data_IF_805686560414
#
_entry.id   IF_805686560414
#
_cell.length_a   1.000
_cell.length_b   1.000
_cell.length_c   1.000
_cell.angle_alpha   90.00
_cell.angle_beta   90.00
_cell.angle_gamma   90.00
#
_symmetry.space_group_name_H-M   'P 1'
#
loop_
_entity.id
_entity.type
_entity.pdbx_description
1 polymer ?
#
# COMPACT_ATOMS: atom_id res chain seq x y z
N UNK A 1 30.67 16.26 -4.70
CA UNK A 1 30.10 15.62 -3.55
C UNK A 1 29.42 14.56 -3.61
N UNK A 2 29.59 13.18 -3.43
CA UNK A 2 28.78 12.41 -4.21
C UNK A 2 27.72 11.55 -2.87
N UNK A 3 26.25 11.23 -3.79
CA UNK A 3 25.47 11.42 -3.56
C UNK A 3 25.63 9.75 -2.77
N UNK A 4 25.36 9.97 -0.89
CA UNK A 4 25.12 8.68 -0.37
C UNK A 4 23.67 8.17 -0.56
N UNK A 5 23.34 7.30 -1.57
CA UNK A 5 22.19 6.38 -1.69
C UNK A 5 21.84 5.26 -0.47
N UNK A 6 21.82 5.63 0.31
CA UNK A 6 21.54 4.06 1.29
C UNK A 6 20.47 2.73 0.70
N UNK A 7 21.26 1.99 0.36
CA UNK A 7 19.99 0.72 -0.04
C UNK A 7 19.72 0.03 0.92
N UNK A 8 18.45 0.02 1.36
CA UNK A 8 17.78 -1.00 2.10
C UNK A 8 17.31 -2.26 1.24
N UNK A 9 17.73 -3.54 2.04
CA UNK A 9 17.56 -5.06 1.36
C UNK A 9 16.64 -5.43 2.67
N UNK A 10 15.88 -6.07 2.17
CA UNK A 10 14.80 -6.73 3.15
C UNK A 10 15.19 -8.44 2.74
N UNK A 11 15.41 -9.28 3.64
CA UNK A 11 15.14 -10.94 3.14
C UNK A 11 13.82 -11.12 4.07
N UNK A 12 12.70 -11.98 2.77
CA UNK A 12 11.49 -12.60 3.63
C UNK A 12 11.98 -13.80 4.33
N UNK A 13 11.12 -14.03 4.92
CA UNK A 13 11.42 -15.45 5.59
C UNK A 13 9.69 -16.24 5.26
N UNK A 14 9.87 -17.31 5.07
CA UNK A 14 8.80 -18.00 5.00
C UNK A 14 7.90 -18.72 5.93
N UNK A 15 6.77 -18.00 5.99
CA UNK A 15 5.84 -18.74 7.57
C UNK A 15 4.56 -18.84 6.82
N UNK A 16 4.19 -20.17 7.53
CA UNK A 16 3.21 -20.67 7.38
C UNK A 16 2.90 -21.14 5.67
N UNK A 17 3.93 -21.40 4.95
CA UNK A 17 3.51 -21.95 3.61
C UNK A 17 3.69 -23.47 3.38
N UNK A 18 2.34 -23.76 3.63
CA UNK A 18 2.60 -25.75 3.57
C UNK A 18 3.47 -26.50 3.62
N UNK A 19 3.26 -27.46 3.38
CA UNK A 19 4.38 -28.71 3.12
C UNK A 19 5.45 -28.82 2.13
N UNK A 20 5.07 -27.93 0.90
CA UNK A 20 6.07 -28.12 -0.14
C UNK A 20 7.03 -26.69 0.22
N UNK A 21 6.81 -25.73 1.42
CA UNK A 21 7.74 -24.16 1.62
C UNK A 21 7.54 -23.43 0.59
N UNK A 22 6.55 -22.99 -0.08
CA UNK A 22 6.24 -22.37 -1.23
C UNK A 22 4.79 -21.60 -0.71
N UNK A 23 5.28 -20.17 -0.41
CA UNK A 23 4.40 -19.38 -0.17
C UNK A 23 3.39 -18.96 -0.96
N UNK A 24 2.20 -19.15 -1.41
CA UNK A 24 1.72 -18.27 -2.44
C UNK A 24 0.22 -17.85 -1.81
N UNK A 25 0.20 -16.50 -1.99
CA UNK A 25 -0.62 -15.51 -1.33
C UNK A 25 -1.48 -15.15 -2.24
N UNK A 26 -2.80 -14.98 -2.47
CA UNK A 26 -3.75 -14.40 -3.14
C UNK A 26 -4.40 -13.45 -2.53
N UNK A 27 -3.67 -12.28 -3.14
CA UNK A 27 -3.92 -10.98 -2.73
C UNK A 27 -5.16 -10.17 -3.63
N UNK A 28 -5.92 -9.83 -3.11
CA UNK A 28 -6.82 -9.27 -3.81
C UNK A 28 -7.11 -7.26 -3.51
N UNK A 29 -7.37 -6.54 -3.93
CA UNK A 29 -7.62 -5.16 -3.83
C UNK A 29 -9.30 -4.69 -4.42
N UNK A 30 -9.94 -4.45 -3.38
CA UNK A 30 -10.83 -3.36 -3.97
C UNK A 30 -11.15 -2.11 -3.35
N UNK A 31 -11.73 -0.95 -4.51
CA UNK A 31 -11.63 0.05 -3.83
C UNK A 31 -13.17 0.67 -4.14
N UNK A 32 -13.15 1.36 -3.47
CA UNK A 32 -14.97 2.54 -3.50
C UNK A 32 -14.38 3.77 -2.93
N UNK A 33 -15.48 4.40 -3.60
CA UNK A 33 -15.40 6.36 -3.55
C UNK A 33 -16.41 6.40 -2.62
N UNK A 34 -16.15 6.11 -1.74
CA UNK A 34 -17.03 6.59 -0.32
C UNK A 34 -19.09 7.30 -0.78
N UNK A 35 -19.41 7.09 -2.01
CA UNK A 35 -20.62 7.36 -2.54
C UNK A 35 -20.51 8.30 -3.65
N UNK A 36 -19.28 8.56 -4.28
CA UNK A 36 -18.81 9.78 -5.02
C UNK A 36 -18.93 9.35 -6.23
N UNK A 37 -19.36 9.45 -7.34
CA UNK A 37 -19.69 8.66 -8.47
C UNK A 37 -18.59 10.07 -9.65
N UNK A 38 -18.75 11.15 -9.05
CA UNK A 38 -18.06 12.51 -10.07
C UNK A 38 -17.02 13.30 -9.12
N UNK A 39 -15.67 13.34 -9.42
CA UNK A 39 -15.15 14.76 -8.95
C UNK A 39 -15.05 15.76 -10.28
N UNK A 40 -16.09 17.08 -9.30
CA UNK A 40 -16.39 18.20 -9.81
C UNK A 40 -14.86 19.13 -9.43
N UNK A 41 -13.44 19.86 -10.16
CA UNK A 41 -12.68 20.39 -9.97
C UNK A 41 -13.27 21.88 -9.65
N UNK A 42 -12.50 22.90 -7.99
CA UNK A 42 -12.68 23.70 -7.88
C UNK A 42 -13.99 23.50 -7.33
N UNK A 43 -14.88 22.75 -6.78
CA UNK A 43 -15.96 22.17 -6.27
C UNK A 43 -15.82 21.36 -5.21
N UNK A 44 -15.21 19.81 -5.55
CA UNK A 44 -14.91 19.35 -4.89
C UNK A 44 -12.95 19.39 -3.95
N UNK A 45 -13.17 19.16 -2.75
CA UNK A 45 -11.52 19.33 -2.12
C UNK A 45 -10.87 18.18 -2.02
N UNK A 46 -11.24 17.16 -1.87
CA UNK A 46 -11.10 16.23 -1.26
C UNK A 46 -11.67 15.18 -2.03
N UNK A 47 -11.09 13.86 -1.79
CA UNK A 47 -10.99 12.51 -2.98
C UNK A 47 -11.18 11.15 -1.57
N UNK A 48 -11.90 11.15 -1.00
CA UNK A 48 -12.09 9.45 -0.09
C UNK A 48 -11.84 8.04 -1.06
N UNK A 49 -11.24 7.74 -0.76
CA UNK A 49 -10.87 6.28 -1.06
C UNK A 49 -10.72 5.16 -0.28
N UNK A 50 -11.93 3.98 0.08
CA UNK A 50 -11.95 3.04 1.04
C UNK A 50 -11.10 2.22 0.04
N UNK A 51 -10.52 1.76 0.54
CA UNK A 51 -9.67 0.62 0.21
C UNK A 51 -9.44 -0.66 1.01
N UNK A 52 -10.15 -1.81 0.43
CA UNK A 52 -9.82 -3.46 0.94
C UNK A 52 -8.97 -4.31 0.23
N UNK A 53 -7.66 -4.44 1.50
CA UNK A 53 -6.99 -5.73 1.07
C UNK A 53 -7.07 -6.88 1.55
N UNK A 54 -7.48 -7.73 0.94
CA UNK A 54 -8.13 -9.06 1.57
C UNK A 54 -6.57 -10.19 0.91
N UNK A 55 -6.73 -11.28 1.60
CA UNK A 55 -5.12 -12.33 1.32
C UNK A 55 -6.25 -13.79 1.28
N UNK A 56 -6.18 -14.37 0.52
CA UNK A 56 -7.31 -15.86 0.49
C UNK A 56 -6.23 -17.13 0.69
N UNK A 57 -5.10 -16.68 -0.07
CA UNK A 57 -4.08 -17.65 0.04
C UNK A 57 -3.09 -17.45 1.07
N UNK A 58 -1.90 -18.23 1.31
CA UNK A 58 -1.19 -18.24 2.47
C UNK A 58 -0.01 -16.86 2.68
N UNK A 59 0.19 -16.51 4.09
CA UNK A 59 0.49 -15.53 4.35
C UNK A 59 1.69 -14.74 3.88
N UNK A 60 1.15 -13.43 3.23
CA UNK A 60 1.98 -12.30 2.27
C UNK A 60 2.94 -11.41 2.98
N UNK A 61 4.28 -11.55 2.83
CA UNK A 61 5.32 -10.54 3.73
C UNK A 61 5.17 -8.95 2.87
N UNK A 62 5.52 -8.19 3.31
CA UNK A 62 5.74 -6.89 2.74
C UNK A 62 5.07 -6.37 1.47
N UNK A 63 3.46 -6.73 1.66
CA UNK A 63 2.49 -6.32 1.21
C UNK A 63 2.66 -4.78 0.83
N UNK A 64 2.53 -4.54 -0.19
CA UNK A 64 2.60 -2.80 -0.62
C UNK A 64 1.50 -2.64 -1.48
N UNK A 65 0.66 -1.05 -1.57
CA UNK A 65 0.25 -1.23 -2.24
C UNK A 65 0.42 0.26 -3.28
N UNK A 66 0.01 0.44 -4.00
CA UNK A 66 1.03 1.33 -4.96
C UNK A 66 -0.48 2.09 -5.32
N UNK A 67 -0.73 3.27 -5.07
CA UNK A 67 -1.63 4.43 -5.96
C UNK A 67 -0.99 5.03 -7.00
N UNK A 68 -1.65 5.41 -8.18
CA UNK A 68 -1.31 5.77 -9.28
C UNK A 68 -2.60 7.01 -9.42
N UNK A 69 -2.35 8.22 -9.62
CA UNK A 69 -3.30 9.21 -9.80
C UNK A 69 -3.13 10.41 -10.39
N UNK A 70 -3.86 11.06 -11.26
CA UNK A 70 -3.00 12.43 -12.11
C UNK A 70 -2.93 13.19 -11.07
N UNK A 71 -1.31 14.16 -11.38
CA UNK A 71 -0.98 15.15 -11.04
C UNK A 71 -1.77 16.40 -10.11
N UNK A 72 -3.20 16.04 -10.47
CA UNK A 72 -4.34 17.26 -9.89
C UNK A 72 -4.74 16.30 -8.26
N UNK A 73 -4.46 15.32 -7.62
CA UNK A 73 -4.38 14.95 -6.90
C UNK A 73 -2.96 14.66 -6.14
N UNK A 74 -2.86 14.82 -5.06
CA UNK A 74 -2.20 14.40 -3.95
C UNK A 74 -2.85 13.24 -2.58
N UNK A 75 -1.65 12.80 -2.42
CA UNK A 75 -2.05 12.13 -0.84
C UNK A 75 -2.00 12.72 0.29
N UNK A 76 -3.06 13.03 1.33
CA UNK A 76 -3.08 13.44 2.11
C UNK A 76 -3.36 12.88 3.35
N UNK A 77 -3.51 11.50 3.74
CA UNK A 77 -3.71 10.77 4.81
C UNK A 77 -4.05 9.48 4.52
N UNK A 78 -4.07 8.33 5.53
CA UNK A 78 -4.81 6.89 5.38
C UNK A 78 -5.24 6.95 7.22
N UNK A 79 -6.57 5.88 6.84
CA UNK A 79 -6.87 5.79 8.02
C UNK A 79 -6.60 4.12 7.80
N UNK A 80 -5.97 3.59 8.62
CA UNK A 80 -6.35 2.04 8.54
C UNK A 80 -7.14 1.19 9.72
N UNK A 81 -8.33 0.79 8.69
CA UNK A 81 -9.55 0.19 9.52
C UNK A 81 -9.04 -1.35 9.76
N UNK A 82 -8.94 -2.22 10.71
CA UNK A 82 -8.71 -3.51 10.75
C UNK A 82 -9.41 -4.19 10.96
N UNK A 83 -10.13 -4.89 10.09
CA UNK A 83 -10.92 -5.58 9.87
C UNK A 83 -10.89 -7.22 10.00
N UNK A 84 -10.52 -7.60 11.32
CA UNK A 84 -10.06 -9.02 11.81
C UNK A 84 -9.25 -9.76 11.41
N UNK A 85 -7.84 -9.12 10.83
CA UNK A 85 -6.80 -9.72 11.10
C UNK A 85 -5.88 -8.84 11.02
N UNK A 86 -4.31 -9.00 11.17
CA UNK A 86 -3.21 -8.00 11.42
C UNK A 86 -2.18 -7.70 9.86
N UNK A 87 -3.17 -6.79 8.53
CA UNK A 87 -2.23 -6.13 8.16
C UNK A 87 -1.17 -4.92 8.55
N UNK A 88 -0.09 -4.77 8.57
CA UNK A 88 0.76 -4.15 9.25
C UNK A 88 1.19 -3.28 7.69
N UNK A 89 0.27 -2.32 7.21
CA UNK A 89 0.55 -1.52 5.97
C UNK A 89 1.73 -0.65 6.39
N UNK A 90 2.96 -0.77 5.62
CA UNK A 90 4.05 0.22 5.54
C UNK A 90 3.87 1.23 4.81
N UNK A 91 3.86 2.29 4.13
CA UNK A 91 4.04 3.09 3.75
C UNK A 91 5.47 3.49 3.25
N UNK A 92 5.84 2.79 2.02
CA UNK A 92 7.10 3.25 1.42
C UNK A 92 6.66 4.53 0.40
N UNK A 93 7.09 5.72 0.60
CA UNK A 93 7.74 7.00 0.21
C UNK A 93 8.75 6.46 -0.99
N UNK A 94 8.66 7.55 -2.11
CA UNK A 94 10.07 7.86 -3.25
C UNK A 94 11.09 8.05 -1.98
N UNK A 95 12.36 6.93 -1.90
CA UNK A 95 13.60 7.67 -1.54
C UNK A 95 13.87 8.81 -0.49
N UNK A 96 13.79 8.82 1.00
CA UNK A 96 14.75 9.74 1.27
C UNK A 96 16.23 10.15 0.60
N UNK A 97 16.12 10.62 -0.33
CA UNK A 97 17.54 11.86 0.06
C UNK A 97 17.35 12.98 0.69
N UNK A 98 18.31 12.60 1.73
CA UNK A 98 18.54 13.18 2.98
C UNK A 98 19.69 14.32 2.49
N UNK A 99 19.92 15.42 1.68
CA UNK A 99 20.81 16.50 1.15
C UNK A 99 20.35 17.46 1.74
N UNK A 100 22.16 17.90 2.16
CA UNK A 100 22.32 19.61 2.06
C UNK A 100 22.81 19.61 0.44
#
# INVERSE_FOLDING_TARGET
>A
MGRECTVLLQLPFEKNCGQDHLCEGDLSVSLSFSGLETLVVGSSLELNVTVVVSNEGEDSYGTVISFHYPAGLSYRRTLAIQVNSSLGLQWLGPLSCSGL
#
